data_IF_393741891548
#
_entry.id   IF_393741891548
#
_cell.length_a   1.000
_cell.length_b   1.000
_cell.length_c   1.000
_cell.angle_alpha   90.00
_cell.angle_beta   90.00
_cell.angle_gamma   90.00
#
_symmetry.space_group_name_H-M   'P 1'
#
loop_
_entity.id
_entity.type
_entity.pdbx_description
1 polymer ?
#
# COMPACT_ATOMS: atom_id res chain seq x y z
N UNK A 1 22.76 33.34 -24.93
CA UNK A 1 22.31 32.59 -24.60
C UNK A 1 22.42 30.89 -23.84
N UNK A 2 22.65 31.25 -22.56
CA UNK A 2 22.95 30.20 -21.85
C UNK A 2 22.22 29.86 -20.68
N UNK A 3 21.08 29.06 -21.11
CA UNK A 3 19.94 28.15 -19.97
C UNK A 3 20.81 27.10 -19.63
N UNK A 4 21.34 27.43 -18.36
CA UNK A 4 21.89 26.53 -17.09
C UNK A 4 20.46 26.31 -16.57
N UNK A 5 20.08 25.20 -16.67
CA UNK A 5 19.36 24.28 -16.39
C UNK A 5 19.26 23.96 -15.15
N UNK A 6 19.21 24.88 -13.83
CA UNK A 6 18.56 24.12 -12.77
C UNK A 6 19.72 23.01 -11.82
N UNK A 7 20.20 22.93 -10.75
CA UNK A 7 20.54 22.11 -9.74
C UNK A 7 19.34 21.88 -8.58
N UNK A 8 18.65 21.03 -8.64
CA UNK A 8 18.08 21.07 -7.48
C UNK A 8 18.37 19.37 -7.02
N UNK A 9 18.97 19.10 -6.44
CA UNK A 9 19.19 18.34 -4.82
C UNK A 9 18.23 17.60 -4.40
N UNK A 10 19.21 16.27 -4.37
CA UNK A 10 18.33 14.94 -3.70
C UNK A 10 17.83 15.48 -2.36
N UNK A 11 16.42 14.52 -2.78
CA UNK A 11 15.87 14.70 -1.52
C UNK A 11 15.47 12.95 -1.36
N UNK A 12 16.06 12.70 -0.30
CA UNK A 12 15.49 11.99 0.86
C UNK A 12 15.18 10.27 0.32
N UNK A 13 15.76 9.08 -0.03
CA UNK A 13 15.60 8.09 0.69
C UNK A 13 15.91 7.87 2.34
N UNK A 14 14.51 8.36 2.56
CA UNK A 14 13.91 8.24 4.38
C UNK A 14 13.52 6.67 3.97
N UNK A 15 14.26 6.70 5.64
CA UNK A 15 13.53 5.58 6.52
C UNK A 15 12.34 6.36 6.91
N UNK A 16 11.37 6.49 5.73
CA UNK A 16 9.98 7.20 6.33
C UNK A 16 9.25 5.93 7.16
N UNK A 17 9.40 6.08 8.68
CA UNK A 17 8.92 5.59 9.88
C UNK A 17 7.01 5.48 9.27
N UNK A 18 6.54 4.56 9.63
CA UNK A 18 5.34 4.31 9.16
C UNK A 18 4.85 4.91 10.19
N UNK A 19 4.25 5.73 10.73
CA UNK A 19 3.54 6.77 12.25
C UNK A 19 2.46 6.66 11.59
N UNK A 20 1.37 6.54 12.57
CA UNK A 20 0.01 6.22 12.40
C UNK A 20 -0.52 7.86 12.88
N UNK A 21 -0.78 8.15 11.71
CA UNK A 21 -1.34 9.98 12.33
C UNK A 21 -2.74 9.97 13.07
N UNK A 22 -3.05 8.43 13.45
CA UNK A 22 -3.94 8.52 14.44
C UNK A 22 -3.88 8.59 15.90
N UNK A 23 -3.08 7.73 15.96
CA UNK A 23 -2.37 7.18 17.46
C UNK A 23 -0.65 7.27 17.76
N UNK A 24 -0.23 7.97 16.80
CA UNK A 24 1.35 8.44 16.72
C UNK A 24 2.40 6.63 17.34
N UNK A 25 1.70 6.07 16.67
CA UNK A 25 2.63 4.70 16.79
C UNK A 25 3.96 4.29 16.07
N UNK A 26 4.47 4.09 15.84
CA UNK A 26 5.64 3.77 14.81
C UNK A 26 5.10 2.00 14.44
N UNK A 27 5.05 1.78 13.01
CA UNK A 27 4.14 0.64 12.25
C UNK A 27 5.83 0.02 11.67
N UNK A 28 6.01 -1.34 12.10
CA UNK A 28 7.31 -1.99 11.17
C UNK A 28 6.54 -1.63 9.78
N UNK A 29 7.67 -1.93 8.82
CA UNK A 29 7.28 -1.86 7.48
C UNK A 29 6.93 -2.86 6.62
N UNK A 30 6.04 -4.17 7.30
CA UNK A 30 5.38 -5.27 6.92
C UNK A 30 3.84 -4.58 6.95
N UNK A 31 3.36 -5.48 5.48
CA UNK A 31 2.08 -5.17 5.09
C UNK A 31 0.99 -5.51 5.68
N UNK A 32 1.33 -6.44 6.70
CA UNK A 32 0.58 -7.41 7.66
C UNK A 32 0.15 -6.57 9.19
N UNK A 33 1.62 -5.99 9.32
CA UNK A 33 1.43 -5.44 11.00
C UNK A 33 0.20 -4.40 10.73
N UNK A 34 0.91 -3.38 9.61
CA UNK A 34 0.25 -2.24 8.84
C UNK A 34 -1.66 -2.78 9.23
N UNK A 35 -1.57 -3.91 8.36
CA UNK A 35 -3.33 -4.40 8.48
C UNK A 35 -3.87 -5.13 9.43
N UNK A 36 -3.46 -4.99 10.28
CA UNK A 36 -3.70 -5.61 12.08
C UNK A 36 -3.65 -4.08 12.67
N UNK A 37 -2.47 -3.68 12.84
CA UNK A 37 -3.07 -2.25 12.72
C UNK A 37 -4.52 -1.46 12.86
N UNK A 38 -4.18 -1.25 10.99
CA UNK A 38 -5.63 -0.38 10.87
C UNK A 38 -6.96 -1.44 11.00
N UNK A 39 -7.39 -2.59 11.33
CA UNK A 39 -8.10 -3.71 12.24
C UNK A 39 -8.26 -2.68 13.80
N UNK A 40 -7.49 -2.81 14.62
CA UNK A 40 -7.80 -2.69 16.22
C UNK A 40 -7.33 -0.97 16.46
N UNK A 41 -6.57 -0.36 15.52
CA UNK A 41 -6.45 1.04 16.06
C UNK A 41 -7.40 1.79 16.33
N UNK A 42 -7.62 2.33 17.98
CA UNK A 42 -8.64 2.62 19.09
C UNK A 42 -8.64 4.57 18.54
N UNK A 43 -7.65 5.10 18.00
CA UNK A 43 -7.93 6.15 18.11
C UNK A 43 -8.27 6.86 16.57
N UNK A 44 -8.95 5.66 15.88
CA UNK A 44 -9.59 5.82 14.35
C UNK A 44 -10.93 6.30 14.59
N UNK A 45 -12.09 7.15 14.47
CA UNK A 45 -13.37 6.94 14.06
C UNK A 45 -14.38 6.11 12.94
N UNK A 46 -14.44 4.99 13.88
CA UNK A 46 -15.08 4.12 12.47
C UNK A 46 -16.49 4.55 12.16
N UNK A 47 -16.80 5.43 10.97
CA UNK A 47 -18.11 5.72 10.47
C UNK A 47 -19.38 4.35 10.81
N UNK A 48 -18.79 3.79 10.41
CA UNK A 48 -19.89 2.19 10.57
C UNK A 48 -19.04 1.12 11.34
N UNK A 49 -19.57 0.40 12.19
CA UNK A 49 -19.54 -0.97 12.40
C UNK A 49 -19.18 -2.17 11.07
N UNK A 50 -20.02 -1.44 10.30
CA UNK A 50 -18.88 -2.63 9.02
C UNK A 50 -17.80 -2.60 8.76
N UNK A 51 -17.38 -1.73 8.55
CA UNK A 51 -15.81 -0.78 8.18
C UNK A 51 -14.94 -1.21 9.28
N UNK A 52 -14.24 -2.68 9.00
CA UNK A 52 -13.12 -4.01 9.85
C UNK A 52 -12.06 -2.71 9.51
N UNK A 53 -11.67 -2.08 8.50
CA UNK A 53 -10.41 -1.27 8.13
C UNK A 53 -10.25 0.04 7.90
N UNK A 54 -9.56 0.74 8.89
CA UNK A 54 -9.59 2.04 8.32
C UNK A 54 -7.95 2.44 8.47
N UNK A 55 -7.55 3.41 7.60
CA UNK A 55 -6.07 3.77 7.11
C UNK A 55 -5.11 4.46 7.83
N UNK A 56 -4.42 4.13 8.76
CA UNK A 56 -3.66 4.68 9.26
C UNK A 56 -2.69 5.93 9.23
N UNK A 57 -3.15 6.01 7.98
CA UNK A 57 -2.48 7.88 6.91
C UNK A 57 -3.43 8.39 6.44
N UNK A 58 -4.28 7.97 5.73
CA UNK A 58 -5.19 8.69 5.43
C UNK A 58 -7.15 8.26 5.86
N UNK A 59 -7.74 8.89 4.98
CA UNK A 59 -9.34 8.82 5.44
C UNK A 59 -10.08 7.03 4.59
N UNK A 60 -9.12 6.60 3.95
CA UNK A 60 -9.86 5.62 3.44
C UNK A 60 -9.87 4.33 4.43
N UNK A 61 -10.99 3.68 4.48
CA UNK A 61 -11.58 2.50 4.96
C UNK A 61 -12.35 1.64 4.47
N UNK A 62 -12.56 0.24 4.51
CA UNK A 62 -13.51 -1.14 3.58
C UNK A 62 -13.26 -1.91 4.62
N UNK A 63 -14.34 -2.52 4.45
CA UNK A 63 -14.34 -4.06 5.14
C UNK A 63 -13.80 -4.93 4.68
N UNK A 64 -13.20 -5.17 3.85
CA UNK A 64 -12.31 -6.20 2.71
C UNK A 64 -10.76 -6.23 3.34
N UNK A 65 -10.41 -7.19 3.79
CA UNK A 65 -8.96 -7.43 4.11
C UNK A 65 -7.81 -6.87 2.55
N UNK A 66 -8.44 -7.92 1.72
CA UNK A 66 -7.40 -7.47 0.37
C UNK A 66 -7.65 -6.24 -0.37
N UNK A 67 -8.91 -5.24 0.11
CA UNK A 67 -8.40 -4.04 -0.23
C UNK A 67 -7.51 -3.35 0.37
N UNK A 68 -8.34 -3.47 1.40
CA UNK A 68 -6.85 -2.50 2.56
C UNK A 68 -5.46 -3.29 2.32
N UNK A 69 -5.42 -4.33 2.05
CA UNK A 69 -3.78 -4.97 1.58
C UNK A 69 -3.04 -4.15 0.69
N UNK A 70 -4.05 -4.18 -0.58
CA UNK A 70 -3.23 -3.43 -1.95
C UNK A 70 -3.30 -1.93 -1.54
N UNK A 71 -4.12 -0.64 -0.65
CA UNK A 71 -4.32 0.07 -0.39
C UNK A 71 -2.76 0.90 0.64
N UNK A 72 -2.63 -0.27 1.84
CA UNK A 72 -1.33 0.08 2.36
C UNK A 72 -0.17 -0.72 1.16
N UNK A 73 0.04 -1.55 0.31
CA UNK A 73 1.04 -1.72 -0.02
C UNK A 73 1.69 -0.13 -0.73
N UNK A 74 0.51 0.60 -1.18
CA UNK A 74 0.92 1.85 -2.51
C UNK A 74 1.95 2.99 -1.13
N UNK A 75 1.41 3.03 0.15
CA UNK A 75 1.92 3.35 1.32
C UNK A 75 3.16 3.05 1.63
N UNK A 76 3.96 1.57 1.72
CA UNK A 76 4.84 1.15 1.82
C UNK A 76 6.14 0.82 0.33
N UNK A 77 4.98 1.48 -0.76
CA UNK A 77 5.68 1.12 -2.28
C UNK A 77 6.17 -0.47 -2.32
N UNK A 78 5.43 -1.38 -1.87
CA UNK A 78 5.65 -2.47 -2.18
C UNK A 78 4.53 -3.06 -3.08
N UNK A 79 4.83 -4.08 -4.20
CA UNK A 79 3.97 -4.37 -4.74
C UNK A 79 4.10 -6.40 -4.68
N UNK A 80 2.90 -6.33 -4.28
CA UNK A 80 3.26 -7.99 -3.16
C UNK A 80 2.45 -8.40 -4.49
N UNK A 81 2.19 -8.71 -5.34
CA UNK A 81 1.31 -9.85 -6.38
C UNK A 81 2.49 -9.30 -7.38
N UNK A 82 3.37 -10.10 -7.35
CA UNK A 82 4.52 -10.39 -8.45
C UNK A 82 4.00 -11.65 -9.42
N UNK A 83 4.19 -11.50 -10.69
CA UNK A 83 4.39 -12.56 -11.73
C UNK A 83 5.57 -13.31 -11.17
N UNK A 84 5.34 -15.00 -11.74
CA UNK A 84 5.91 -15.78 -11.59
C UNK A 84 6.71 -15.96 -12.72
N UNK A 85 6.56 -15.20 -13.89
CA UNK A 85 6.74 -15.86 -15.12
C UNK A 85 7.27 -14.50 -16.35
N UNK A 86 6.91 -13.47 -15.12
CA UNK A 86 7.82 -12.23 -15.99
C UNK A 86 7.78 -10.74 -14.35
N UNK A 87 8.56 -9.71 -15.12
CA UNK A 87 9.38 -8.86 -14.14
C UNK A 87 7.74 -8.24 -13.50
N UNK A 88 6.32 -8.24 -14.25
CA UNK A 88 5.57 -7.65 -13.86
C UNK A 88 4.97 -7.68 -12.20
N UNK A 89 4.36 -6.65 -11.53
CA UNK A 89 4.06 -6.79 -10.33
C UNK A 89 2.72 -5.76 -10.37
N UNK A 90 1.86 -6.41 -9.25
CA UNK A 90 0.60 -5.25 -8.86
C UNK A 90 0.67 -4.97 -7.32
N UNK A 91 -0.59 -4.55 -7.32
CA UNK A 91 -0.59 -4.05 -5.95
C UNK A 91 -2.29 -4.68 -5.73
N UNK A 92 -2.90 -5.30 -6.62
CA UNK A 92 -4.22 -6.00 -6.25
C UNK A 92 -3.78 -7.70 -7.61
N UNK A 93 -4.69 -8.76 -6.59
CA UNK A 93 -4.45 -9.88 -7.41
C UNK A 93 -5.45 -10.01 -8.39
N UNK A 94 -6.37 -9.55 -8.32
CA UNK A 94 -7.09 -9.75 -9.80
C UNK A 94 -6.46 -8.95 -11.01
N UNK A 95 -5.93 -7.91 -10.87
CA UNK A 95 -4.51 -7.10 -11.92
C UNK A 95 -3.85 -8.59 -11.90
N UNK A 96 -3.09 -9.21 -11.27
CA UNK A 96 -1.96 -10.12 -11.38
C UNK A 96 -2.52 -11.45 -12.27
N UNK A 97 -3.98 -11.81 -11.53
CA UNK A 97 -4.63 -13.27 -12.65
C UNK A 97 -5.29 -13.10 -14.07
N UNK A 98 -5.50 -11.42 -14.45
CA UNK A 98 -5.94 -10.56 -15.35
C UNK A 98 -4.55 -10.67 -16.21
N UNK A 99 -3.29 -10.60 -15.84
CA UNK A 99 -1.93 -10.11 -16.49
C UNK A 99 -1.73 -11.94 -16.92
N UNK A 100 -1.95 -12.74 -15.89
CA UNK A 100 -1.13 -14.24 -16.05
C UNK A 100 -1.96 -14.86 -17.37
N UNK A 101 -3.88 -14.19 -17.55
CA UNK A 101 -3.91 -15.11 -18.42
C UNK A 101 -4.24 -14.13 -20.32
N UNK A 102 -3.78 -13.34 -20.07
CA UNK A 102 -3.62 -12.29 -21.32
C UNK A 102 -2.09 -12.47 -21.63
N UNK A 103 -1.29 -12.40 -20.87
CA UNK A 103 0.40 -11.96 -21.28
C UNK A 103 1.13 -13.90 -21.11
N UNK A 104 0.44 -14.85 -20.13
CA UNK A 104 0.90 -16.08 -20.29
C UNK A 104 -0.05 -17.36 -20.50
N UNK A 105 -1.28 -17.08 -20.94
CA UNK A 105 -1.70 -17.85 -21.18
C UNK A 105 -2.44 -18.46 -20.30
N UNK A 106 -2.24 -18.57 -18.89
CA UNK A 106 -2.51 -19.01 -17.66
C UNK A 106 -4.23 -19.21 -17.02
N UNK A 107 -4.47 -20.40 -17.39
CA UNK A 107 -5.95 -20.63 -16.78
C UNK A 107 -6.13 -21.59 -16.65
N UNK A 108 -6.42 -21.08 -14.80
CA UNK A 108 -6.45 -22.04 -13.57
C UNK A 108 -7.85 -23.21 -13.81
#
# INVERSE_FOLDING_TARGET
>A
DDVFSGQDTGAQNSQDSLVCHKCNIELLPDINSVIEHCKVCYYVSRPDKSYSYVCFKCEYHTVHRHRIKSHVSMHLGVKPFKCDLCCYSSNEPGNLNRHKRIRHGFVA
#
